data_IF_343057714388
#
_entry.id   IF_343057714388
#
_cell.length_a   1.000
_cell.length_b   1.000
_cell.length_c   1.000
_cell.angle_alpha   90.00
_cell.angle_beta   90.00
_cell.angle_gamma   90.00
#
_symmetry.space_group_name_H-M   'P 1'
#
loop_
_entity.id
_entity.type
_entity.pdbx_description
1 polymer ?
#
# COMPACT_ATOMS: atom_id res chain seq x y z
N UNK A 1 -27.92 -31.44 56.13
CA UNK A 1 -27.11 -31.42 54.91
C UNK A 1 -26.27 -30.26 54.38
N UNK A 2 -24.97 -30.53 54.19
CA UNK A 2 -24.15 -29.14 53.22
C UNK A 2 -24.72 -29.66 52.26
N UNK A 3 -24.50 -29.17 50.39
CA UNK A 3 -23.30 -28.00 50.67
C UNK A 3 -23.55 -26.31 49.97
N UNK A 4 -22.98 -25.72 50.01
CA UNK A 4 -22.47 -25.02 48.84
C UNK A 4 -23.19 -24.64 47.40
N UNK A 5 -22.67 -23.61 46.54
CA UNK A 5 -22.80 -22.04 46.37
C UNK A 5 -23.09 -21.47 45.16
N UNK A 6 -23.43 -20.55 44.95
CA UNK A 6 -23.62 -19.67 43.79
C UNK A 6 -22.83 -18.29 43.63
N UNK A 7 -21.17 -17.70 43.52
CA UNK A 7 -21.19 -16.68 43.22
C UNK A 7 -21.75 -16.08 41.91
N UNK A 8 -22.30 -15.10 41.77
CA UNK A 8 -22.25 -14.23 40.95
C UNK A 8 -21.02 -13.61 39.99
N UNK A 9 -20.62 -14.38 38.56
CA UNK A 9 -19.60 -13.99 38.09
C UNK A 9 -20.20 -12.94 36.81
N UNK A 10 -20.36 -11.74 37.81
CA UNK A 10 -20.76 -10.97 36.55
C UNK A 10 -19.51 -10.24 35.30
N UNK A 11 -19.93 -11.13 34.30
CA UNK A 11 -18.97 -11.43 32.85
C UNK A 11 -18.92 -9.80 32.26
N UNK A 12 -18.14 -9.49 33.00
CA UNK A 12 -16.93 -8.83 32.23
C UNK A 12 -17.39 -8.64 30.56
N UNK A 13 -18.34 -8.28 30.11
CA UNK A 13 -18.34 -7.89 28.70
C UNK A 13 -17.38 -7.08 27.91
N UNK A 14 -16.19 -7.81 27.90
CA UNK A 14 -15.04 -6.71 27.02
C UNK A 14 -15.39 -6.95 25.65
N UNK A 15 -15.89 -5.80 25.71
CA UNK A 15 -16.44 -5.76 23.92
C UNK A 15 -15.17 -4.93 23.12
N UNK A 16 -14.26 -6.26 23.06
CA UNK A 16 -13.18 -5.94 21.80
C UNK A 16 -13.42 -5.17 20.84
N UNK A 17 -12.53 -3.91 20.81
CA UNK A 17 -12.55 -3.39 20.08
C UNK A 17 -12.33 -4.00 17.94
N UNK A 18 -13.29 -4.06 17.38
CA UNK A 18 -13.16 -4.96 15.90
C UNK A 18 -12.17 -4.14 15.44
N UNK A 19 -10.71 -4.66 15.53
CA UNK A 19 -9.80 -4.24 14.77
C UNK A 19 -10.03 -4.50 13.19
N UNK A 20 -10.28 -3.33 12.56
CA UNK A 20 -10.34 -3.62 10.89
C UNK A 20 -9.26 -3.83 10.55
N UNK A 21 -9.11 -5.33 10.11
CA UNK A 21 -8.11 -5.86 9.80
C UNK A 21 -7.72 -4.72 7.71
N UNK A 22 -6.71 -4.62 7.83
CA UNK A 22 -5.81 -4.54 7.01
C UNK A 22 -5.97 -4.05 5.55
N UNK A 23 -6.23 -2.73 5.46
CA UNK A 23 -6.08 -1.84 4.23
C UNK A 23 -4.71 -2.75 3.60
N UNK A 24 -4.70 -2.29 2.25
CA UNK A 24 -3.39 -3.41 1.54
C UNK A 24 -2.36 -1.84 1.96
N UNK A 25 -1.12 -2.57 2.52
CA UNK A 25 -0.12 -1.34 2.70
C UNK A 25 0.07 -1.03 1.57
N UNK A 26 0.50 0.43 1.71
CA UNK A 26 0.90 1.04 0.27
C UNK A 26 2.11 0.61 0.00
N UNK A 27 2.69 -0.21 -1.16
CA UNK A 27 3.70 -0.36 -1.94
C UNK A 27 5.25 0.83 -1.84
N UNK A 28 5.97 0.81 -1.37
CA UNK A 28 7.15 1.62 -1.72
C UNK A 28 7.54 2.78 -2.55
N UNK A 29 6.73 2.05 -3.86
CA UNK A 29 6.67 3.18 -4.89
C UNK A 29 5.77 4.44 -4.62
N UNK A 30 4.96 4.02 -3.99
CA UNK A 30 3.82 4.87 -3.55
C UNK A 30 4.47 6.56 -3.44
N UNK A 31 5.21 6.77 -2.99
CA UNK A 31 6.45 8.22 -2.93
C UNK A 31 6.33 8.59 -4.05
N UNK A 32 6.47 7.26 -5.23
CA UNK A 32 7.45 8.40 -6.78
C UNK A 32 5.67 8.20 -7.15
N UNK A 33 4.53 8.11 -7.31
CA UNK A 33 3.31 8.51 -7.88
C UNK A 33 2.50 9.29 -6.70
N UNK A 34 1.57 10.19 -7.83
CA UNK A 34 0.18 10.51 -7.18
C UNK A 34 -1.06 9.24 -7.32
N UNK A 35 -1.72 9.13 -6.94
CA UNK A 35 -2.95 8.37 -6.83
C UNK A 35 -4.23 8.97 -7.36
N UNK A 36 -4.95 8.64 -7.63
CA UNK A 36 -6.25 9.41 -8.18
C UNK A 36 -7.34 8.83 -7.52
N UNK A 37 -8.27 9.64 -7.50
CA UNK A 37 -9.55 8.79 -6.96
C UNK A 37 -10.38 8.26 -7.76
N UNK A 38 -9.74 8.01 -9.51
CA UNK A 38 -10.41 7.49 -9.86
C UNK A 38 -9.98 6.00 -10.18
N UNK A 39 -11.59 5.00 -9.73
CA UNK A 39 -11.26 3.59 -10.00
C UNK A 39 -11.18 2.94 -11.75
N UNK A 40 -10.31 1.85 -11.66
CA UNK A 40 -9.94 1.56 -13.11
C UNK A 40 -11.13 0.78 -13.34
N UNK A 41 -12.01 0.03 -12.16
CA UNK A 41 -13.09 -0.81 -12.52
C UNK A 41 -14.31 -0.07 -11.31
N UNK A 42 -15.22 0.96 -11.71
CA UNK A 42 -16.34 1.74 -10.91
C UNK A 42 -16.97 0.61 -10.22
N UNK A 43 -17.43 -0.70 -10.68
CA UNK A 43 -18.22 -1.65 -10.08
C UNK A 43 -17.34 -2.40 -8.97
N UNK A 44 -15.88 -2.68 -9.21
CA UNK A 44 -15.14 -3.30 -8.36
C UNK A 44 -13.41 -2.72 -8.27
N UNK A 45 -14.03 -1.78 -7.06
CA UNK A 45 -13.12 -0.54 -6.42
C UNK A 45 -11.54 -1.44 -5.61
N UNK A 46 -10.99 -2.31 -7.41
CA UNK A 46 -10.01 -2.96 -6.34
C UNK A 46 -8.77 -2.19 -6.64
N UNK A 47 -8.56 -1.54 -7.74
CA UNK A 47 -7.64 -0.49 -8.36
C UNK A 47 -7.42 0.89 -8.77
N UNK A 48 -6.74 1.99 -8.40
CA UNK A 48 -7.13 2.80 -8.60
C UNK A 48 -5.88 3.47 -9.76
N UNK A 49 -6.34 4.60 -10.60
CA UNK A 49 -5.21 4.86 -10.98
C UNK A 49 -4.75 5.88 -10.91
N UNK A 50 -3.28 5.78 -11.31
CA UNK A 50 -1.99 6.91 -10.23
C UNK A 50 -1.31 7.90 -11.91
N UNK A 51 -0.49 8.81 -11.47
CA UNK A 51 0.27 9.51 -12.21
C UNK A 51 1.84 8.87 -11.47
N UNK A 52 3.18 9.26 -12.46
CA UNK A 52 3.86 9.27 -11.87
C UNK A 52 4.52 11.15 -11.74
N UNK A 53 5.02 10.69 -10.12
CA UNK A 53 5.42 12.22 -9.73
C UNK A 53 5.98 12.92 -10.78
N UNK A 54 6.84 12.84 -10.75
CA UNK A 54 7.93 13.15 -12.10
C UNK A 54 7.37 13.94 -13.30
N UNK A 55 6.46 12.93 -14.18
CA UNK A 55 5.59 13.28 -15.50
C UNK A 55 5.07 14.44 -14.40
N UNK A 56 4.34 14.43 -13.67
CA UNK A 56 3.29 15.63 -12.91
C UNK A 56 3.99 17.20 -12.96
N UNK A 57 5.23 16.80 -12.51
CA UNK A 57 5.94 18.40 -11.81
C UNK A 57 6.66 19.15 -13.38
N UNK A 58 6.78 18.34 -14.58
CA UNK A 58 7.37 19.18 -15.70
C UNK A 58 5.89 19.41 -16.36
N UNK A 59 4.60 19.23 -15.75
CA UNK A 59 3.13 18.91 -16.88
C UNK A 59 3.31 18.45 -17.89
N UNK A 60 4.30 17.38 -17.84
CA UNK A 60 4.42 16.65 -19.45
C UNK A 60 3.18 15.88 -19.12
N UNK A 61 2.86 15.25 -20.29
CA UNK A 61 1.69 13.98 -20.70
C UNK A 61 1.44 13.19 -19.48
N UNK A 62 0.27 13.34 -19.22
CA UNK A 62 -0.49 12.90 -17.56
C UNK A 62 -0.45 10.81 -17.72
N UNK A 63 0.88 10.46 -18.59
CA UNK A 63 0.25 9.18 -18.48
C UNK A 63 -0.09 8.53 -17.31
N UNK A 64 -1.58 8.26 -17.21
CA UNK A 64 -2.51 7.03 -16.71
C UNK A 64 -1.92 5.78 -16.34
N UNK A 65 -1.62 5.56 -15.23
CA UNK A 65 -1.22 4.29 -14.70
C UNK A 65 -2.19 3.41 -13.74
N UNK A 66 -2.61 1.90 -13.82
CA UNK A 66 -3.19 1.60 -12.72
C UNK A 66 -2.01 1.29 -11.46
N UNK A 67 -2.61 1.28 -10.46
CA UNK A 67 -1.87 1.53 -9.15
C UNK A 67 -1.58 -0.01 -9.03
N UNK A 68 -0.93 -0.58 -9.80
CA UNK A 68 -0.01 -2.14 -9.14
C UNK A 68 1.82 -2.17 -9.76
N UNK A 69 2.18 -2.37 -8.56
CA UNK A 69 3.27 -2.44 -8.02
C UNK A 69 4.16 -2.48 -9.57
N UNK A 70 3.77 -3.58 -10.45
CA UNK A 70 4.29 -4.33 -11.58
C UNK A 70 4.09 -3.40 -12.45
N UNK A 71 3.20 -2.42 -12.16
CA UNK A 71 2.59 -1.40 -13.86
C UNK A 71 3.49 0.04 -13.72
N UNK A 72 3.50 0.16 -12.48
CA UNK A 72 4.15 1.72 -11.72
C UNK A 72 5.63 1.26 -12.01
N UNK A 73 6.21 0.13 -11.53
CA UNK A 73 7.80 -0.07 -12.03
C UNK A 73 8.15 0.08 -13.33
N UNK A 74 7.60 -0.75 -13.80
CA UNK A 74 7.75 -0.80 -15.62
C UNK A 74 7.41 0.30 -16.35
N UNK A 75 6.51 1.51 -16.08
CA UNK A 75 6.47 3.17 -16.56
C UNK A 75 7.50 3.69 -15.75
N UNK A 76 8.21 3.94 -14.53
CA UNK A 76 9.27 4.43 -14.15
C UNK A 76 10.46 3.71 -14.47
N UNK A 77 10.37 2.68 -14.43
CA UNK A 77 12.09 2.51 -15.30
C UNK A 77 12.01 2.55 -16.58
N UNK A 78 11.29 3.00 -17.58
CA UNK A 78 10.89 3.96 -19.35
C UNK A 78 10.88 5.83 -18.66
N UNK A 79 10.46 6.07 -17.86
CA UNK A 79 9.87 7.12 -17.53
C UNK A 79 11.85 8.16 -17.29
N UNK A 80 11.38 8.80 -18.64
CA UNK A 80 12.52 9.91 -18.99
C UNK A 80 13.24 10.98 -17.78
N UNK A 81 11.96 11.00 -17.42
CA UNK A 81 11.35 12.39 -16.03
C UNK A 81 11.86 11.53 -15.11
N UNK A 82 11.64 10.59 -14.57
CA UNK A 82 12.01 9.73 -13.40
C UNK A 82 13.63 9.56 -13.18
N UNK A 83 13.75 9.13 -14.63
CA UNK A 83 15.36 9.15 -14.65
C UNK A 83 16.33 10.29 -14.51
N UNK A 84 15.66 11.34 -15.34
CA UNK A 84 16.58 12.80 -15.06
C UNK A 84 16.59 13.26 -13.32
N UNK A 85 15.02 12.79 -12.90
CA UNK A 85 14.96 13.86 -11.19
C UNK A 85 16.35 12.87 -10.14
N UNK A 86 16.18 11.65 -10.57
CA UNK A 86 17.26 10.93 -10.38
C UNK A 86 18.41 10.95 -9.96
N UNK A 87 18.84 10.94 -11.24
CA UNK A 87 20.16 11.87 -11.75
C UNK A 87 20.93 10.78 -12.26
N UNK A 88 21.19 9.17 -11.96
CA UNK A 88 21.35 8.47 -12.03
C UNK A 88 20.36 6.62 -12.56
N UNK A 89 21.16 6.20 -13.81
CA UNK A 89 20.16 4.94 -13.66
C UNK A 89 20.19 3.79 -12.75
N UNK A 90 21.33 3.72 -12.16
CA UNK A 90 21.99 2.78 -10.70
C UNK A 90 21.16 2.67 -9.96
N UNK A 91 20.69 4.18 -9.65
CA UNK A 91 19.71 4.94 -8.22
C UNK A 91 18.23 4.66 -8.59
N UNK A 92 17.91 4.04 -9.85
CA UNK A 92 16.68 4.21 -10.69
C UNK A 92 16.59 2.65 -10.38
N UNK A 93 17.30 1.86 -10.28
CA UNK A 93 17.32 0.16 -10.39
C UNK A 93 17.41 -0.07 -8.87
N UNK A 94 18.00 0.58 -8.24
CA UNK A 94 18.47 0.31 -6.30
C UNK A 94 16.48 1.15 -5.95
N UNK A 95 16.28 2.15 -6.70
CA UNK A 95 15.10 2.40 -5.87
C UNK A 95 13.80 1.42 -6.21
N UNK A 96 13.64 1.00 -8.04
CA UNK A 96 12.76 -0.43 -8.20
C UNK A 96 13.02 -1.61 -7.77
N UNK A 97 14.53 -1.66 -7.52
CA UNK A 97 14.37 -3.22 -7.22
C UNK A 97 14.89 -3.25 -5.47
N UNK A 98 14.32 -2.09 -4.66
CA UNK A 98 14.31 -1.94 -3.64
C UNK A 98 13.21 -2.94 -2.95
N UNK A 99 14.08 -4.42 -2.17
CA UNK A 99 13.31 -5.65 -1.90
C UNK A 99 12.50 -4.68 -0.14
N UNK A 100 11.04 -5.27 -0.58
CA UNK A 100 10.60 -4.85 0.64
C UNK A 100 10.85 -6.03 1.59
N UNK A 101 11.52 -5.55 2.42
CA UNK A 101 12.52 -6.25 3.76
C UNK A 101 10.69 -6.43 4.60
N UNK A 102 10.51 -7.55 4.30
CA UNK A 102 9.26 -8.44 4.72
C UNK A 102 9.60 -8.70 6.25
N UNK A 103 8.99 -7.22 6.99
CA UNK A 103 8.01 -7.48 7.97
C UNK A 103 7.31 -8.40 7.47
N UNK A 104 7.54 -9.71 7.62
CA UNK A 104 7.25 -10.76 8.55
C UNK A 104 7.23 -10.89 9.82
N UNK A 105 5.92 -10.04 9.78
CA UNK A 105 4.89 -10.87 10.84
C UNK A 105 5.03 -12.19 11.25
N UNK A 106 5.97 -12.67 11.76
CA UNK A 106 6.31 -13.96 12.23
C UNK A 106 5.16 -13.86 13.74
N UNK A 107 4.58 -14.91 13.74
CA UNK A 107 4.34 -15.48 15.14
C UNK A 107 2.74 -15.50 15.39
N UNK A 108 2.19 -16.76 15.32
CA UNK A 108 2.38 -17.27 16.52
C UNK A 108 2.22 -19.10 16.28
N UNK A 109 3.18 -19.90 16.99
CA UNK A 109 3.13 -21.28 17.09
C UNK A 109 2.23 -21.35 18.02
#
# INVERSE_FOLDING_TARGET
MNPFPAMMLASSTTSQPKKHSGGKGRHYLTEYIITTNEYVNPQKPNNKYCYCLACHEINSEKVKIINRKKLVKNHLKKCIYFIRKVGRKEQVDNILNKEESEESSTKKL
#
